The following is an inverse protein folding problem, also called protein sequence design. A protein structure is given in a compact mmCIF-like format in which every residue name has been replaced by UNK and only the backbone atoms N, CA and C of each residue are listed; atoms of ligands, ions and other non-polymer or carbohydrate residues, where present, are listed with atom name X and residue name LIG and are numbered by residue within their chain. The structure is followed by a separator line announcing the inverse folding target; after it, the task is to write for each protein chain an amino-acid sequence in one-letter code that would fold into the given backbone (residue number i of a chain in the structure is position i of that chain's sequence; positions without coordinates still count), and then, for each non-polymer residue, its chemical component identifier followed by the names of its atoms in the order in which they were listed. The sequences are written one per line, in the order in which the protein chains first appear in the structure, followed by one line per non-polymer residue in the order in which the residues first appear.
data_IF_697695924830
#
_entry.id   IF_697695924830
#
_cell.length_a   1.000
_cell.length_b   1.000
_cell.length_c   1.000
_cell.angle_alpha   90.00
_cell.angle_beta   90.00
_cell.angle_gamma   90.00
#
_symmetry.space_group_name_H-M   'P 1'
#
loop_
_entity.id
_entity.type
_entity.pdbx_description
1 polymer ?
#
# COMPACT_ATOMS: atom_id res chain seq x y z
N UNK A 1 31.75 16.46 1.93
CA UNK A 1 32.30 14.90 2.41
C UNK A 1 31.03 14.30 3.57
N UNK A 2 30.95 15.02 4.26
CA UNK A 2 30.29 14.36 5.39
C UNK A 2 28.84 13.93 4.76
N UNK A 3 27.84 14.78 4.20
CA UNK A 3 26.56 14.52 3.79
C UNK A 3 26.87 13.65 2.76
N UNK A 4 27.38 13.28 2.49
CA UNK A 4 27.46 12.54 1.00
C UNK A 4 28.11 10.50 1.41
N UNK A 5 28.58 11.25 2.39
CA UNK A 5 29.22 9.38 3.56
C UNK A 5 27.69 9.34 3.93
N UNK A 6 26.65 10.01 4.86
CA UNK A 6 26.27 10.11 5.74
C UNK A 6 24.71 9.58 5.02
N UNK A 7 24.52 10.45 3.09
CA UNK A 7 23.72 9.64 2.77
C UNK A 7 23.62 8.04 2.06
N UNK A 8 25.09 7.83 1.74
CA UNK A 8 25.41 6.27 1.45
C UNK A 8 25.15 5.49 2.77
N UNK A 9 25.47 6.03 3.97
CA UNK A 9 25.61 4.78 5.20
C UNK A 9 23.89 4.51 4.96
N UNK A 10 23.03 5.60 5.38
CA UNK A 10 22.07 5.67 5.57
C UNK A 10 20.72 4.62 4.87
N UNK A 11 21.02 5.33 3.35
CA UNK A 11 20.94 4.21 2.26
C UNK A 11 21.42 3.05 2.36
N UNK A 12 22.40 2.88 2.62
CA UNK A 12 22.92 1.26 2.29
C UNK A 12 21.99 0.42 3.66
N UNK A 13 21.79 1.24 4.86
CA UNK A 13 21.09 0.17 5.82
C UNK A 13 19.35 -0.05 5.86
N UNK A 14 19.12 1.03 5.13
CA UNK A 14 17.47 1.46 4.63
C UNK A 14 17.70 0.19 3.54
N UNK A 15 18.15 -0.01 3.00
CA UNK A 15 18.52 -0.96 1.54
C UNK A 15 18.62 -2.27 2.31
N UNK A 16 19.38 -2.77 3.35
CA UNK A 16 20.07 -4.12 3.95
C UNK A 16 18.71 -4.41 4.45
N UNK A 17 17.87 -3.87 5.43
CA UNK A 17 16.92 -3.93 6.06
C UNK A 17 15.63 -4.24 5.31
N UNK A 18 15.17 -3.69 4.06
CA UNK A 18 14.07 -3.58 3.43
C UNK A 18 14.75 -5.10 2.58
N UNK A 19 15.98 -5.06 1.79
CA UNK A 19 16.38 -6.29 1.16
C UNK A 19 16.37 -7.46 2.04
N UNK A 20 16.42 -7.43 3.53
CA UNK A 20 16.60 -8.76 4.51
C UNK A 20 15.35 -10.15 3.94
N UNK A 21 15.64 -10.92 3.58
CA UNK A 21 14.74 -12.15 3.39
C UNK A 21 13.69 -12.28 4.51
N UNK A 22 13.93 -12.31 5.95
CA UNK A 22 13.13 -11.93 6.81
C UNK A 22 12.19 -10.98 6.65
N UNK A 23 12.39 -9.52 6.77
CA UNK A 23 11.75 -8.73 6.46
C UNK A 23 10.94 -9.37 5.23
N UNK A 24 11.33 -9.12 4.05
CA UNK A 24 10.29 -9.59 2.91
C UNK A 24 9.65 -10.61 2.97
N UNK A 25 9.58 -11.30 3.82
CA UNK A 25 8.54 -12.50 3.53
C UNK A 25 7.60 -12.13 4.88
N UNK A 26 8.26 -11.62 6.25
CA UNK A 26 7.33 -11.61 7.34
C UNK A 26 6.31 -10.12 7.46
N UNK A 27 6.75 -9.20 6.78
CA UNK A 27 5.93 -8.04 6.52
C UNK A 27 4.60 -8.33 6.30
N UNK A 28 4.28 -8.64 5.82
CA UNK A 28 2.69 -8.78 5.26
C UNK A 28 2.18 -9.49 6.60
N UNK A 29 2.63 -10.73 7.45
CA UNK A 29 2.12 -11.05 8.60
C UNK A 29 2.37 -10.00 9.92
N UNK A 30 3.31 -9.16 9.82
CA UNK A 30 3.28 -7.79 10.43
C UNK A 30 2.39 -7.00 10.56
N UNK A 31 2.19 -6.96 9.35
CA UNK A 31 1.21 -6.00 9.01
C UNK A 31 -0.54 -6.37 9.17
N UNK A 32 -0.71 -7.74 8.85
CA UNK A 32 -1.88 -8.41 9.13
C UNK A 32 -2.16 -8.42 10.57
N UNK A 33 -1.21 -8.69 11.44
CA UNK A 33 -1.21 -8.44 12.52
C UNK A 33 -1.50 -7.15 13.53
N UNK A 34 -0.61 -6.30 12.97
CA UNK A 34 -1.30 -4.49 12.85
C UNK A 34 -2.64 -4.47 13.15
N UNK A 35 -3.57 -5.05 11.78
CA UNK A 35 -4.64 -4.28 11.64
C UNK A 35 -5.55 -5.19 12.92
N UNK A 36 -4.90 -6.52 13.00
CA UNK A 36 -5.63 -7.52 14.06
C UNK A 36 -6.18 -6.68 14.97
N UNK A 37 -4.76 -6.52 15.60
CA UNK A 37 -4.65 -6.45 16.96
C UNK A 37 -4.42 -4.34 17.17
N UNK A 38 -4.48 -3.88 16.47
CA UNK A 38 -4.56 -2.43 16.36
C UNK A 38 -5.34 -1.94 16.89
N UNK A 39 -6.74 -2.23 16.58
CA UNK A 39 -7.72 -1.36 17.50
C UNK A 39 -7.49 -2.13 18.59
N UNK A 40 -7.54 -2.48 19.30
CA UNK A 40 -6.89 -2.71 20.62
C UNK A 40 -5.86 -1.59 21.38
N UNK A 41 -4.98 -0.64 20.79
CA UNK A 41 -4.62 0.32 20.82
C UNK A 41 -5.51 1.48 21.44
N UNK A 42 -7.01 1.04 20.66
CA UNK A 42 -7.83 2.41 21.59
C UNK A 42 -7.66 2.84 22.90
N UNK A 43 -7.55 1.59 23.39
CA UNK A 43 -7.86 1.84 24.58
C UNK A 43 -6.61 2.36 25.48
N UNK A 44 -5.68 2.80 24.99
CA UNK A 44 -4.48 3.24 25.40
C UNK A 44 -4.33 4.77 25.17
N UNK A 45 -4.93 4.69 24.25
CA UNK A 45 -4.64 6.21 23.60
C UNK A 45 -5.88 7.47 23.91
N UNK A 46 -5.10 8.32 24.07
CA UNK A 46 -5.78 9.36 24.86
C UNK A 46 -6.94 10.56 23.62
N UNK A 47 -7.92 10.14 24.01
CA UNK A 47 -9.01 11.24 23.29
C UNK A 47 -8.74 12.89 22.70
N UNK A 48 -7.78 13.11 23.50
CA UNK A 48 -7.50 14.70 23.73
C UNK A 48 -5.96 15.28 22.61
N UNK A 49 -5.81 14.17 22.21
CA UNK A 49 -4.33 13.69 20.72
C UNK A 49 -4.97 14.82 19.63
N UNK A 50 -4.18 15.46 19.31
CA UNK A 50 -4.33 16.09 17.63
C UNK A 50 -4.84 15.24 16.57
N UNK A 51 -4.62 14.04 16.96
CA UNK A 51 -4.94 12.87 15.70
C UNK A 51 -6.69 11.85 16.15
N UNK A 52 -7.02 12.55 17.21
CA UNK A 52 -8.60 12.19 17.56
C UNK A 52 -8.97 12.84 16.57
N UNK A 53 -9.48 14.07 16.07
CA UNK A 53 -10.22 14.65 15.47
C UNK A 53 -10.12 14.34 14.12
N UNK A 54 -11.11 13.78 13.79
CA UNK A 54 -11.19 12.84 12.12
C UNK A 54 -11.10 14.30 11.27
N UNK A 55 -11.18 14.82 11.59
CA UNK A 55 -11.42 16.57 10.75
C UNK A 55 -10.28 17.33 10.29
N UNK A 56 -9.11 16.76 11.24
CA UNK A 56 -7.76 17.18 11.13
C UNK A 56 -7.15 17.03 9.30
N UNK A 57 -7.10 18.07 8.79
CA UNK A 57 -6.25 18.05 7.85
C UNK A 57 -5.69 17.51 6.85
N UNK A 58 -4.57 17.06 7.85
CA UNK A 58 -3.39 16.32 7.31
C UNK A 58 -3.64 14.79 7.27
N UNK A 59 -4.68 14.63 8.40
CA UNK A 59 -5.42 13.32 8.21
C UNK A 59 -6.03 12.80 6.46
N UNK A 60 -6.80 14.13 6.59
CA UNK A 60 -7.68 13.74 5.03
C UNK A 60 -6.93 14.18 3.92
N UNK A 61 -6.02 14.83 4.00
CA UNK A 61 -5.37 15.36 2.88
C UNK A 61 -4.57 14.05 2.15
N UNK A 62 -3.70 13.57 2.87
CA UNK A 62 -2.75 12.00 3.06
C UNK A 62 -3.56 11.24 2.58
N UNK A 63 -4.58 10.58 3.01
CA UNK A 63 -5.00 9.59 3.41
C UNK A 63 -5.73 9.33 2.02
N UNK A 64 -6.47 10.59 1.25
CA UNK A 64 -7.05 10.46 0.23
C UNK A 64 -6.41 10.52 -0.84
N UNK A 65 -5.40 11.42 -0.92
CA UNK A 65 -4.37 11.26 -1.78
C UNK A 65 -3.22 10.38 -1.86
N UNK A 66 -3.26 9.38 -1.36
CA UNK A 66 -1.83 8.30 -0.76
C UNK A 66 -2.00 7.37 -1.60
N UNK A 67 -2.74 6.89 -2.53
CA UNK A 67 -2.40 6.30 -4.41
C UNK A 67 -1.20 7.56 -5.10
N UNK A 68 -1.97 8.48 -5.00
CA UNK A 68 -1.28 9.65 -5.75
C UNK A 68 -0.06 9.62 -5.51
N UNK A 69 0.64 9.97 -4.19
CA UNK A 69 1.96 9.96 -3.85
C UNK A 69 2.86 8.59 -4.11
N UNK A 70 1.90 7.54 -3.26
CA UNK A 70 3.08 6.06 -4.19
C UNK A 70 3.06 5.97 -5.57
N UNK A 71 2.56 6.99 -6.04
CA UNK A 71 2.25 6.61 -7.78
C UNK A 71 3.19 7.21 -8.38
N UNK A 72 3.78 8.50 -7.77
CA UNK A 72 4.88 9.47 -7.80
C UNK A 72 5.92 9.05 -7.14
N UNK A 73 6.35 9.08 -5.71
CA UNK A 73 7.46 8.33 -5.41
C UNK A 73 8.18 7.17 -5.80
N UNK A 74 7.16 6.25 -5.92
CA UNK A 74 7.85 4.64 -6.75
C UNK A 74 7.53 4.46 -7.73
N UNK A 75 7.13 5.27 -8.70
CA UNK A 75 7.00 5.25 -10.52
C UNK A 75 7.79 6.19 -10.58
N UNK A 76 8.57 7.19 -9.86
CA UNK A 76 9.81 7.58 -10.26
C UNK A 76 11.18 6.75 -10.08
N UNK A 77 10.95 6.34 -8.94
CA UNK A 77 11.80 4.74 -8.12
C UNK A 77 12.25 4.06 -9.62
N UNK A 78 10.39 3.34 -9.67
CA UNK A 78 10.82 2.33 -10.67
C UNK A 78 11.78 2.55 -11.88
N UNK A 79 11.24 3.83 -12.25
CA UNK A 79 11.60 4.16 -13.90
C UNK A 79 12.77 4.48 -13.38
N UNK A 80 13.70 5.72 -12.80
CA UNK A 80 14.86 5.92 -12.60
C UNK A 80 15.86 4.49 -12.57
N UNK A 81 15.44 3.78 -11.72
CA UNK A 81 15.90 2.23 -11.32
C UNK A 81 16.29 1.27 -12.72
N UNK A 82 15.12 0.90 -13.61
CA UNK A 82 15.44 0.45 -14.63
C UNK A 82 16.05 1.23 -16.02
N UNK A 83 15.47 2.35 -15.90
CA UNK A 83 16.44 3.19 -16.68
C UNK A 83 17.73 2.97 -16.62
N UNK A 84 18.36 3.13 -15.30
CA UNK A 84 20.06 3.58 -15.09
C UNK A 84 20.31 2.01 -15.26
N UNK A 85 19.69 0.76 -15.37
CA UNK A 85 20.62 -0.72 -15.64
C UNK A 85 20.19 -0.62 -16.80
N UNK A 86 19.11 -0.80 -17.53
CA UNK A 86 18.52 -1.25 -18.88
C UNK A 86 18.81 -0.42 -20.21
N UNK A 87 18.79 1.14 -19.66
CA UNK A 87 18.80 2.34 -20.73
C UNK A 87 17.75 1.95 -21.35
N UNK A 88 16.67 1.08 -21.46
CA UNK A 88 15.49 0.70 -22.20
C UNK A 88 14.18 1.61 -21.69
N UNK A 89 13.69 2.34 -22.68
CA UNK A 89 12.04 3.06 -22.26
C UNK A 89 11.11 1.71 -21.94
N UNK A 90 10.89 0.68 -23.15
CA UNK A 90 10.25 -0.27 -22.90
C UNK A 90 10.09 -1.21 -21.96
N UNK A 91 11.30 -0.98 -21.45
CA UNK A 91 11.50 -1.85 -20.23
C UNK A 91 10.91 -1.55 -18.64
N UNK A 92 11.41 0.34 -18.80
CA UNK A 92 11.34 0.44 -17.85
C UNK A 92 9.38 1.13 -17.63
N UNK A 93 9.16 1.33 -19.19
CA UNK A 93 7.48 1.33 -19.29
C UNK A 93 6.58 -0.02 -18.86
N UNK A 94 6.93 -1.08 -19.27
CA UNK A 94 7.10 -2.43 -18.44
C UNK A 94 6.71 -2.56 -16.86
N UNK A 95 7.66 -2.02 -16.59
CA UNK A 95 7.96 -2.31 -14.89
C UNK A 95 6.85 -1.34 -14.24
N UNK A 96 6.74 -0.07 -14.76
CA UNK A 96 5.92 1.30 -14.22
C UNK A 96 4.52 0.56 -14.71
N UNK A 97 4.03 -0.85 -15.34
CA UNK A 97 2.78 -1.15 -15.40
C UNK A 97 2.05 -1.74 -14.09
N UNK A 98 3.27 -2.49 -13.00
CA UNK A 98 2.91 -2.72 -12.32
C UNK A 98 1.82 -2.19 -11.18
N UNK A 99 2.31 -0.78 -11.46
CA UNK A 99 1.68 0.49 -10.48
C UNK A 99 0.44 0.44 -11.28
N UNK A 100 0.31 0.46 -12.29
CA UNK A 100 -1.26 0.72 -12.95
C UNK A 100 -2.00 0.00 -12.83
N UNK A 101 -1.60 -1.37 -12.86
CA UNK A 101 -2.31 -2.46 -12.55
C UNK A 101 -2.91 -2.61 -11.07
N UNK A 102 -2.09 -2.17 -10.57
CA UNK A 102 -2.05 -2.30 -8.77
C UNK A 102 -3.41 -1.15 -8.32
N UNK A 103 -3.31 0.37 -9.28
CA UNK A 103 -4.08 0.95 -8.98
C UNK A 103 -5.70 0.69 -9.27
N UNK A 104 -5.78 0.14 -11.09
CA UNK A 104 -6.47 -0.68 -11.71
C UNK A 104 -7.61 -1.30 -10.64
N UNK A 105 -6.92 -2.47 -10.25
CA UNK A 105 -7.45 -3.43 -9.62
C UNK A 105 -7.65 -2.66 -7.83
N UNK A 106 -7.29 -1.60 -7.14
CA UNK A 106 -7.85 -1.11 -6.39
C UNK A 106 -9.16 -0.25 -6.58
N UNK A 107 -9.20 0.53 -7.98
CA UNK A 107 -10.20 1.45 -8.31
C UNK A 107 -11.29 0.49 -8.74
N UNK A 108 -11.30 -1.11 -8.83
CA UNK A 108 -12.12 -1.92 -9.53
C UNK A 108 -12.55 -2.30 -8.25
N UNK A 109 -11.78 -2.62 -6.97
CA UNK A 109 -12.29 -3.15 -5.76
C UNK A 109 -13.28 -2.18 -5.04
N UNK A 110 -12.38 -0.51 -5.02
CA UNK A 110 -13.81 0.52 -4.71
C UNK A 110 -15.11 0.24 -5.52
N UNK A 111 -15.31 0.14 -6.45
CA UNK A 111 -16.22 -0.08 -7.29
C UNK A 111 -17.14 -1.23 -7.03
N UNK A 112 -16.67 -2.33 -6.65
CA UNK A 112 -17.04 -3.70 -6.53
C UNK A 112 -17.87 -3.01 -5.37
N UNK A 113 -17.46 -2.51 -4.44
CA UNK A 113 -17.72 -2.66 -2.97
C UNK A 113 -18.51 -1.35 -3.23
N UNK A 114 -18.62 -0.19 -3.74
CA UNK A 114 -19.69 0.48 -3.89
C UNK A 114 -20.77 -0.48 -4.44
N UNK A 115 -21.00 -1.08 -5.65
CA UNK A 115 -21.79 -2.06 -5.91
C UNK A 115 -22.29 -2.76 -4.74
N UNK A 116 -21.79 -3.88 -3.58
CA UNK A 116 -22.12 -4.28 -3.04
C UNK A 116 -22.80 -3.83 -1.81
N UNK A 117 -22.18 -2.75 -1.79
CA UNK A 117 -23.17 -1.93 -0.61
C UNK A 117 -24.50 -1.33 -0.89
N UNK A 118 -24.46 -0.65 -1.70
CA UNK A 118 -25.60 -0.46 -2.83
C UNK A 118 -26.64 -2.00 -2.44
N UNK A 119 -26.15 -2.76 -3.21
CA UNK A 119 -27.06 -4.19 -2.96
C UNK A 119 -27.23 -5.06 -2.04
N UNK A 120 -26.36 -4.65 -0.68
CA UNK A 120 -27.15 -5.40 0.52
C UNK A 120 -27.30 -4.42 1.77
N UNK A 121 -26.83 -2.79 1.65
CA UNK A 121 -27.69 -1.93 2.18
C UNK A 121 -29.31 -1.92 2.44
N UNK A 122 -29.09 -1.51 3.19
CA UNK A 122 -31.24 -0.97 3.70
C UNK A 122 -30.85 0.03 4.11
N UNK A 123 -32.54 1.07 3.53
CA UNK A 123 -32.60 2.06 4.22
C UNK A 123 -33.57 2.51 5.56
N UNK A 124 -33.28 2.94 6.37
CA UNK A 124 -33.70 2.77 7.50
C UNK A 124 -34.70 4.29 8.23
N UNK A 125 -35.87 4.67 7.97
CA UNK A 125 -36.82 5.48 8.40
C UNK A 125 -36.56 5.32 10.27
N UNK A 126 -36.40 6.96 10.49
CA UNK A 126 -36.04 7.19 11.92
C UNK A 126 -37.31 7.50 12.44
N UNK A 127 -38.91 6.88 12.65
CA UNK A 127 -39.83 7.69 13.48
C UNK A 127 -39.60 8.37 15.05
N UNK A 128 -39.75 9.42 14.61
CA UNK A 128 -39.73 9.86 15.87
C UNK A 128 -41.38 9.47 16.79
N UNK A 129 -40.62 8.50 17.55
CA UNK A 129 -42.29 7.86 18.24
C UNK A 129 -43.18 9.08 18.51
N UNK A 130 -44.46 8.94 18.32
CA UNK A 130 -45.54 9.53 18.97
C UNK A 130 -45.85 9.02 19.89
N UNK A 131 -46.45 9.54 20.83
CA UNK A 131 -46.42 9.08 22.24
C UNK A 131 -46.56 7.98 23.08
N UNK A 132 -46.65 7.01 22.56
CA UNK A 132 -46.77 5.41 22.72
C UNK A 132 -46.23 4.26 22.27
N UNK A 133 -44.79 4.44 22.58
CA UNK A 133 -43.95 3.45 22.38
C UNK A 133 -43.54 3.42 23.69
N UNK A 134 -43.65 2.39 25.01
CA UNK A 134 -42.82 2.59 26.59
C UNK A 134 -42.14 1.80 26.87
N UNK A 135 -40.85 2.00 25.93
CA UNK A 135 -39.47 1.51 26.08
C UNK A 135 -38.41 2.45 25.18
N UNK A 136 -38.33 3.67 24.58
CA UNK A 136 -37.32 4.09 24.32
C UNK A 136 -36.40 3.80 23.18
N UNK A 137 -36.45 2.89 22.20
CA UNK A 137 -36.23 2.26 21.29
C UNK A 137 -36.91 3.18 19.84
N UNK A 138 -36.30 3.79 19.28
CA UNK A 138 -36.40 4.57 18.05
C UNK A 138 -37.26 3.46 17.04
N UNK A 139 -38.14 3.15 16.41
CA UNK A 139 -38.81 2.72 15.55
C UNK A 139 -37.97 2.57 14.32
N UNK A 140 -37.57 1.22 13.84
CA UNK A 140 -36.75 1.39 12.44
C UNK A 140 -37.59 1.16 11.70
N UNK A 141 -38.20 2.03 10.40
CA UNK A 141 -38.98 1.50 9.35
C UNK A 141 -37.81 0.84 8.08
N UNK A 142 -37.93 -0.41 7.81
CA UNK A 142 -37.39 -0.85 6.55
C UNK A 142 -37.87 -0.14 5.17
N UNK A 143 -37.43 0.61 4.24
CA UNK A 143 -37.50 0.89 2.88
C UNK A 143 -36.95 0.04 2.04
N UNK A 144 -37.26 -1.33 1.53
CA UNK A 144 -36.30 -2.00 0.87
C UNK A 144 -36.53 -0.71 -0.68
N UNK A 145 -35.57 -1.05 -1.31
CA UNK A 145 -34.91 -1.06 -2.69
C UNK A 145 -34.53 0.57 -3.41
N UNK A 146 -34.37 1.26 -2.50
CA UNK A 146 -33.83 2.67 -2.32
C UNK A 146 -32.26 2.72 -2.72
N UNK A 147 -31.38 3.56 -3.31
CA UNK A 147 -30.07 3.54 -3.45
C UNK A 147 -29.77 4.27 -2.25
N UNK A 148 -28.23 4.65 -1.77
CA UNK A 148 -27.79 4.84 -0.55
C UNK A 148 -27.62 6.56 -1.01
N UNK A 149 -27.90 6.66 -2.11
CA UNK A 149 -28.11 8.32 -2.21
C UNK A 149 -29.47 8.78 -1.77
N UNK A 150 -30.28 8.24 -2.62
CA UNK A 150 -31.49 8.35 -2.55
C UNK A 150 -32.25 8.20 -0.81
N UNK A 151 -31.83 7.09 -0.26
CA UNK A 151 -31.51 7.17 1.21
C UNK A 151 -31.12 8.23 2.04
N UNK A 152 -29.62 8.67 1.57
CA UNK A 152 -29.34 9.85 2.40
C UNK A 152 -29.51 11.30 2.07
N UNK A 153 -30.44 11.51 1.10
CA UNK A 153 -31.19 12.51 0.18
C UNK A 153 -32.21 13.02 0.91
N UNK A 154 -33.46 12.08 1.39
CA UNK A 154 -34.29 11.71 2.16
C UNK A 154 -33.77 12.05 3.90
N UNK A 155 -32.97 12.23 4.08
CA UNK A 155 -32.48 12.31 5.47
C UNK A 155 -32.66 11.56 6.49
N UNK A 156 -32.93 9.77 5.81
CA UNK A 156 -32.88 8.40 6.24
C UNK A 156 -32.12 8.23 6.92
N UNK A 157 -31.20 6.74 7.18
CA UNK A 157 -30.40 6.13 8.22
C UNK A 157 -29.73 5.11 7.25
N UNK A 158 -28.89 5.07 6.52
CA UNK A 158 -28.46 3.62 5.79
C UNK A 158 -27.79 2.96 6.84
N UNK A 159 -27.75 1.41 6.50
CA UNK A 159 -26.80 0.41 7.13
C UNK A 159 -26.82 -0.54 6.09
N UNK A 160 -25.40 -0.62 5.89
CA UNK A 160 -24.94 -1.59 4.78
C UNK A 160 -23.46 -2.26 5.44
N UNK A 161 -23.30 -3.15 4.76
CA UNK A 161 -21.68 -3.72 4.43
C UNK A 161 -20.55 -3.02 4.67
N UNK A 162 -20.32 -1.93 5.24
CA UNK A 162 -19.03 -0.76 5.16
C UNK A 162 -17.63 -1.62 5.07
N UNK A 163 -17.20 -1.63 4.28
CA UNK A 163 -16.00 -1.91 3.92
C UNK A 163 -14.46 -0.94 4.23
N UNK A 164 -13.59 -0.49 4.98
CA UNK A 164 -12.73 0.26 5.13
C UNK A 164 -11.70 0.40 3.84
N UNK A 165 -12.35 1.11 2.88
CA UNK A 165 -11.26 1.71 1.86
C UNK A 165 -10.00 2.41 2.38
N UNK A 166 -9.97 2.79 3.26
CA UNK A 166 -8.48 3.69 3.86
C UNK A 166 -7.62 2.68 4.04
N UNK A 167 -7.90 1.69 5.27
CA UNK A 167 -7.05 0.77 5.37
C UNK A 167 -6.94 -0.36 4.22
N UNK A 168 -7.89 -0.39 2.98
CA UNK A 168 -7.49 -1.05 2.24
C UNK A 168 -6.41 -0.49 1.47
N UNK A 169 -6.19 0.81 1.13
CA UNK A 169 -5.64 1.62 0.17
C UNK A 169 -4.37 1.46 0.99
N UNK A 170 -4.07 1.75 2.38
CA UNK A 170 -3.10 2.00 3.02
C UNK A 170 -2.35 0.74 3.05
N UNK A 171 -3.11 -0.37 3.42
CA UNK A 171 -2.37 -1.75 3.29
C UNK A 171 -1.78 -2.24 1.72
N UNK A 172 -2.26 -1.77 1.15
CA UNK A 172 -1.77 -2.25 -0.66
C UNK A 172 -0.88 -0.97 -1.09
N UNK A 173 -0.75 -0.13 -0.68
CA UNK A 173 0.44 1.06 -0.68
C UNK A 173 1.51 0.78 0.13
N UNK A 174 1.15 -0.25 1.32
CA UNK A 174 2.20 -0.50 2.34
C UNK A 174 2.75 -1.81 1.48
N UNK A 175 2.66 -2.66 1.34
CA UNK A 175 3.13 -4.14 0.88
C UNK A 175 3.72 -3.48 -0.51
N UNK A 176 3.10 -2.77 -1.23
CA UNK A 176 3.65 -2.56 -2.74
C UNK A 176 4.81 -2.01 -2.58
N UNK A 177 5.05 -0.50 -1.87
CA UNK A 177 6.22 -0.08 -1.59
C UNK A 177 7.04 -1.04 -0.92
N UNK A 178 7.10 -1.94 -0.30
CA UNK A 178 7.73 -2.49 0.22
C UNK A 178 8.54 -3.44 -0.85
N UNK A 179 7.41 -4.14 -1.35
CA UNK A 179 7.79 -4.86 -2.44
C UNK A 179 9.06 -4.46 -3.55
N UNK A 180 8.61 -3.31 -3.87
CA UNK A 180 9.32 -2.65 -5.28
C UNK A 180 10.39 -2.24 -4.54
N UNK A 181 10.69 -1.51 -3.28
CA UNK A 181 12.37 -0.96 -3.12
C UNK A 181 13.20 -1.94 -2.24
N UNK A 182 12.27 -3.38 -2.12
CA UNK A 182 13.20 -4.84 -1.35
C UNK A 182 14.40 -4.97 -2.77
N UNK A 183 13.82 -4.69 -4.06
CA UNK A 183 15.17 -4.82 -4.62
C UNK A 183 16.44 -4.07 -4.59
N UNK A 184 16.11 -2.66 -4.08
CA UNK A 184 17.60 -2.63 -4.17
C UNK A 184 18.49 -2.59 -3.25
N UNK A 185 18.54 -3.30 -2.16
CA UNK A 185 19.34 -4.29 -1.19
C UNK A 185 20.04 -5.16 -2.11
N UNK A 186 19.31 -6.25 -2.49
CA UNK A 186 19.85 -7.44 -3.35
C UNK A 186 21.19 -6.63 -4.95
N UNK A 187 20.39 -5.33 -5.37
CA UNK A 187 21.61 -4.82 -6.05
C UNK A 187 22.88 -4.00 -5.78
N UNK A 188 22.61 -3.50 -4.66
CA UNK A 188 23.93 -3.07 -3.94
C UNK A 188 24.72 -3.81 -3.68
N UNK A 189 24.34 -4.93 -3.19
CA UNK A 189 25.22 -6.20 -2.79
C UNK A 189 25.75 -6.80 -3.68
N UNK A 190 25.18 -6.89 -5.29
CA UNK A 190 26.01 -7.27 -6.12
C UNK A 190 26.86 -5.92 -7.06
N UNK A 191 27.02 -4.93 -5.99
CA UNK A 191 28.14 -3.87 -6.43
C UNK A 191 27.56 -2.65 -7.30
N UNK A 192 26.48 -2.35 -6.95
CA UNK A 192 25.72 -1.89 -8.26
C UNK A 192 26.40 -0.03 -7.81
N UNK A 193 26.47 0.27 -9.10
CA UNK A 193 26.52 1.81 -9.42
C UNK A 193 24.89 2.31 -8.72
N UNK A 194 25.11 2.97 -8.04
CA UNK A 194 23.82 4.11 -7.35
C UNK A 194 24.07 5.55 -7.07
N UNK A 195 23.96 6.26 -8.30
CA UNK A 195 23.43 7.75 -7.99
C UNK A 195 23.10 8.35 -6.81
N UNK A 196 23.14 9.82 -6.60
CA UNK A 196 22.95 10.42 -5.23
C UNK A 196 21.24 10.83 -5.26
N UNK A 197 20.79 10.90 -7.04
CA UNK A 197 19.17 10.83 -6.94
C UNK A 197 18.80 9.68 -6.68
N UNK A 198 19.31 8.23 -6.84
CA UNK A 198 18.34 7.37 -7.08
C UNK A 198 18.16 6.71 -5.48
N UNK A 199 19.55 7.59 -4.55
CA UNK A 199 19.37 7.14 -3.33
C UNK A 199 18.81 7.90 -2.32
N UNK A 200 18.62 9.09 -3.05
CA UNK A 200 17.52 10.01 -1.97
C UNK A 200 16.01 9.57 -2.68
N UNK A 201 15.97 9.53 -4.05
CA UNK A 201 14.43 8.39 -4.23
C UNK A 201 14.12 7.88 -3.54
N UNK A 202 14.86 6.99 -3.17
CA UNK A 202 15.01 5.25 -2.43
C UNK A 202 14.49 5.80 -1.16
N UNK A 203 15.46 6.85 -0.64
CA UNK A 203 14.56 7.07 0.82
C UNK A 203 13.70 8.26 0.95
N UNK A 204 13.34 8.71 -0.15
CA UNK A 204 11.89 9.45 0.26
C UNK A 204 10.60 8.13 0.44
N UNK A 205 10.74 7.23 -0.81
CA UNK A 205 9.93 5.86 -1.10
C UNK A 205 10.10 5.68 0.54
N UNK A 206 11.07 4.95 1.51
CA UNK A 206 11.13 4.59 2.91
C UNK A 206 10.58 5.14 3.86
N UNK A 207 11.00 6.50 3.74
CA UNK A 207 9.57 7.88 4.18
C UNK A 207 8.56 7.42 4.33
N UNK A 208 7.79 7.58 2.96
CA UNK A 208 6.49 7.40 3.35
C UNK A 208 6.12 5.82 3.29
N UNK A 209 6.57 4.69 3.39
CA UNK A 209 6.60 3.80 3.59
C UNK A 209 6.37 3.88 5.77
N UNK A 210 7.28 4.31 5.80
CA UNK A 210 7.17 5.06 7.70
C UNK A 210 6.16 5.65 7.49
N UNK A 211 5.24 6.54 6.76
CA UNK A 211 4.36 7.25 6.59
C UNK A 211 3.06 6.91 6.59
N UNK A 212 3.42 5.24 5.49
CA UNK A 212 1.49 4.40 5.76
C UNK A 212 1.55 3.96 6.66
N UNK A 213 2.42 3.44 7.33
CA UNK A 213 2.37 2.72 8.55
C UNK A 213 1.76 3.61 9.95
N UNK A 214 2.54 4.51 10.03
CA UNK A 214 2.36 5.31 11.23
C UNK A 214 0.66 5.89 10.82
N UNK A 215 0.27 6.22 9.60
CA UNK A 215 -1.14 6.35 9.05
C UNK A 215 -2.30 5.83 9.48
N UNK A 216 -2.40 4.32 9.16
CA UNK A 216 -2.47 3.13 9.37
C UNK A 216 -2.87 2.72 10.71
N UNK A 217 -1.45 2.88 11.49
CA UNK A 217 -1.97 2.87 13.42
C UNK A 217 -2.84 3.74 13.38
N UNK A 218 -2.43 5.21 13.47
CA UNK A 218 -3.70 5.71 13.63
C UNK A 218 -5.03 5.82 13.27
N UNK A 219 -5.25 5.25 12.20
CA UNK A 219 -6.47 4.82 11.91
C UNK A 219 -7.22 3.60 12.88
N UNK A 220 -5.95 3.23 12.75
CA UNK A 220 -7.14 1.52 13.96
C UNK A 220 -7.20 2.14 15.42
N UNK A 221 -6.06 3.01 15.62
CA UNK A 221 -5.94 3.58 17.27
C UNK A 221 -7.25 4.05 17.12
N UNK A 222 -7.36 5.44 16.50
CA UNK A 222 -8.24 6.66 16.74
C UNK A 222 -9.60 6.34 16.49
N UNK A 223 -9.57 5.77 15.77
CA UNK A 223 -10.95 5.37 14.33
C UNK A 223 -11.09 3.67 14.48
N UNK A 224 -11.71 2.86 15.73
CA UNK A 224 -11.80 1.38 15.65
C UNK A 224 -12.82 0.82 14.97
N UNK A 225 -12.74 0.04 13.75
CA UNK A 225 -14.33 0.02 13.61
C UNK A 225 -13.50 -1.83 13.05
N UNK A 226 -14.40 -3.00 13.84
CA UNK A 226 -14.45 -3.87 13.79
C UNK A 226 -16.04 -4.36 13.48
N UNK A 227 -15.98 -5.05 12.60
CA UNK A 227 -15.00 -6.01 11.27
C UNK A 227 -14.65 -5.28 10.03
N UNK A 228 -15.14 -3.84 9.81
CA UNK A 228 -14.77 -3.10 8.89
C UNK A 228 -13.20 -2.68 8.11
N UNK A 229 -12.48 -2.76 8.98
CA UNK A 229 -11.13 -2.40 8.63
C UNK A 229 -10.81 -3.90 9.34
N UNK A 230 -10.78 -4.77 9.73
CA UNK A 230 -10.01 -5.73 9.28
C UNK A 230 -10.20 -6.80 7.55
N UNK A 231 -11.34 -6.32 6.96
CA UNK A 231 -11.72 -6.87 5.76
C UNK A 231 -11.27 -5.67 4.40
N UNK A 232 -11.14 -4.90 5.29
CA UNK A 232 -10.16 -3.78 4.25
C UNK A 232 -8.91 -3.97 4.14
N UNK A 233 -7.85 -4.41 5.40
CA UNK A 233 -6.66 -4.70 5.70
C UNK A 233 -6.39 -6.01 4.59
N UNK A 234 -7.43 -7.38 4.93
CA UNK A 234 -7.48 -8.61 3.88
C UNK A 234 -7.51 -8.34 3.03
N UNK A 235 -8.40 -7.34 1.94
CA UNK A 235 -8.45 -7.50 0.94
C UNK A 235 -7.55 -6.85 0.15
N UNK A 236 -6.54 -5.54 0.97
CA UNK A 236 -5.50 -5.26 0.66
C UNK A 236 -4.22 -6.33 0.20
N UNK A 237 -4.18 -6.71 1.27
CA UNK A 237 -3.28 -8.18 1.36
C UNK A 237 -3.50 -9.21 0.13
N UNK A 238 -4.59 -9.75 0.43
CA UNK A 238 -5.27 -10.47 -0.84
C UNK A 238 -5.06 -10.11 -2.34
N UNK A 239 -4.68 -8.47 -2.13
CA UNK A 239 -4.52 -8.27 -3.91
C UNK A 239 -3.22 -7.82 -4.11
N UNK A 240 -2.57 -7.71 -3.11
CA UNK A 240 -0.99 -7.44 -3.13
C UNK A 240 -0.54 -9.34 -3.18
N UNK A 241 -1.02 -10.09 -2.85
CA UNK A 241 -0.92 -11.81 -2.71
C UNK A 241 -1.21 -12.18 -4.66
N UNK A 242 -2.55 -11.26 -4.78
CA UNK A 242 -2.98 -12.30 -6.26
C UNK A 242 -1.60 -11.67 -7.31
N UNK A 243 -1.46 -10.03 -7.12
CA UNK A 243 -0.44 -9.59 -7.87
C UNK A 243 0.81 -10.34 -8.01
N UNK A 244 1.89 -9.50 -6.53
CA UNK A 244 3.24 -10.12 -6.32
C UNK A 244 3.23 -11.75 -6.12
N UNK A 245 2.60 -12.01 -5.66
CA UNK A 245 2.62 -14.39 -5.28
C UNK A 245 1.90 -14.87 -6.59
N UNK A 246 1.29 -14.14 -7.26
CA UNK A 246 0.76 -14.99 -8.09
C UNK A 246 1.04 -14.10 -9.75
N UNK A 247 0.73 -13.22 -9.94
CA UNK A 247 0.38 -12.59 -11.33
C UNK A 247 1.54 -12.35 -11.87
N UNK A 248 2.77 -12.05 -11.61
CA UNK A 248 3.71 -11.28 -11.31
C UNK A 248 5.17 -12.49 -10.93
N UNK A 249 4.66 -13.54 -10.87
CA UNK A 249 5.22 -14.69 -11.02
C UNK A 249 5.52 -15.34 -12.17
N UNK A 250 4.35 -15.45 -12.63
CA UNK A 250 4.47 -15.27 -14.25
C UNK A 250 5.04 -14.99 -15.01
N UNK A 251 5.82 -16.27 -15.81
CA UNK A 251 6.70 -15.61 -17.38
C UNK A 251 6.48 -14.39 -17.66
N UNK A 252 7.26 -13.42 -18.05
CA UNK A 252 7.05 -12.02 -18.62
C UNK A 252 6.72 -11.76 -19.95
N UNK A 253 5.49 -11.79 -20.31
CA UNK A 253 5.08 -11.83 -21.46
C UNK A 253 4.14 -10.23 -21.62
N UNK A 254 3.97 -9.74 -22.62
CA UNK A 254 3.21 -8.17 -22.93
C UNK A 254 2.09 -8.04 -22.25
N UNK A 255 1.62 -9.44 -21.37
CA UNK A 255 0.89 -8.93 -20.58
C UNK A 255 0.97 -9.00 -19.05
N UNK A 256 1.99 -9.89 -18.60
CA UNK A 256 3.05 -9.50 -17.29
C UNK A 256 3.75 -9.04 -17.09
N UNK A 257 3.96 -7.97 -16.23
CA UNK A 257 4.95 -7.19 -15.97
C UNK A 257 6.42 -7.76 -16.00
N UNK A 258 5.85 -9.09 -14.83
CA UNK A 258 7.63 -9.94 -14.39
C UNK A 258 7.59 -9.73 -12.84
N UNK A 259 8.18 -10.01 -12.01
CA UNK A 259 8.83 -9.63 -10.61
C UNK A 259 9.91 -8.71 -10.58
N UNK A 260 9.87 -8.06 -9.19
CA UNK A 260 10.76 -6.89 -8.75
C UNK A 260 11.88 -7.59 -9.34
N UNK A 261 12.68 -6.68 -10.03
CA UNK A 261 13.73 -7.35 -9.79
C UNK A 261 14.42 -7.99 -10.67
N UNK A 262 13.37 -8.74 -11.55
CA UNK A 262 13.72 -10.05 -12.61
C UNK A 262 14.64 -9.53 -14.00
N UNK A 263 15.32 -9.64 -14.87
CA UNK A 263 15.63 -8.87 -15.37
C UNK A 263 16.95 -7.72 -15.77
N UNK A 264 16.94 -7.36 -14.42
CA UNK A 264 17.70 -6.03 -13.82
C UNK A 264 18.61 -7.02 -12.97
N UNK A 265 18.76 -7.84 -12.12
CA UNK A 265 19.79 -8.12 -11.19
C UNK A 265 20.23 -9.34 -11.55
N UNK A 266 19.85 -10.21 -13.17
CA UNK A 266 20.55 -11.58 -13.81
C UNK A 266 21.29 -11.22 -14.60
N UNK A 267 20.97 -9.86 -15.27
CA UNK A 267 21.74 -9.45 -16.47
C UNK A 267 23.38 -8.77 -15.42
N UNK A 268 22.90 -8.38 -14.55
CA UNK A 268 24.33 -7.97 -13.79
C UNK A 268 25.22 -8.80 -13.03
N UNK A 269 24.59 -10.04 -12.53
CA UNK A 269 25.38 -10.95 -12.31
C UNK A 269 26.10 -11.90 -13.24
N UNK A 270 25.13 -11.90 -14.66
CA UNK A 270 26.52 -12.50 -16.09
C UNK A 270 27.26 -11.26 -15.85
N UNK A 271 27.30 -10.03 -15.63
CA UNK A 271 28.37 -9.10 -16.18
C UNK A 271 29.28 -9.25 -15.04
N UNK A 272 29.00 -9.35 -14.08
CA UNK A 272 30.33 -9.33 -13.03
C UNK A 272 30.89 -10.98 -13.32
N UNK A 273 30.09 -11.57 -13.07
CA UNK A 273 31.12 -12.90 -13.54
C UNK A 273 31.49 -13.06 -14.58
N UNK A 274 31.62 -12.33 -15.96
CA UNK A 274 31.99 -12.42 -17.26
C UNK A 274 33.10 -11.19 -16.64
N UNK A 275 33.53 -10.26 -16.18
CA UNK A 275 35.02 -9.64 -15.76
C UNK A 275 35.52 -10.19 -14.64
N UNK A 276 34.98 -10.84 -13.71
CA UNK A 276 35.79 -12.05 -12.87
C UNK A 276 36.57 -13.16 -13.88
N UNK A 277 35.69 -13.83 -14.90
CA UNK A 277 36.44 -14.49 -15.84
C UNK A 277 38.11 -14.21 -16.33
N UNK A 278 37.38 -12.66 -16.99
CA UNK A 278 38.75 -11.75 -17.56
C UNK A 278 39.78 -11.57 -16.95
N UNK A 279 39.83 -10.95 -15.59
CA UNK A 279 40.56 -10.79 -14.79
C UNK A 279 41.13 -11.75 -14.57
N UNK A 280 40.78 -13.51 -14.13
CA UNK A 280 41.48 -14.54 -13.81
C UNK A 280 42.49 -15.11 -15.45
N UNK A 281 42.14 -14.77 -16.64
CA UNK A 281 42.95 -15.28 -17.67
C UNK A 281 43.94 -14.11 -18.03
N UNK A 282 43.86 -12.67 -17.34
CA UNK A 282 45.25 -11.88 -17.76
C UNK A 282 46.16 -12.14 -16.52
N UNK A 283 45.96 -12.29 -15.42
CA UNK A 283 47.02 -13.24 -14.70
C UNK A 283 47.59 -14.38 -14.59
N UNK A 284 47.15 -15.01 -15.72
CA UNK A 284 48.13 -16.73 -16.10
C UNK A 284 48.91 -16.05 -17.03
#
# INVERSE_FOLDING_TARGET
MFVSTALVFVTDLAARLLGNRLFRQHFHLLLSAAVLFGPALSLWVSPHSVFARKSHFLYRLFLRSGWGWTCIFVGSFIFLFSFSIRRSLSVSVRHLSRLAVAGGLWIGFCKLLDLLENATGSCYETLNAGPEVSNGQPLLVLREGESRSECLRAGMSWRGYEVSEDVFLLCLCCLLLAEETAVFGPYLSLGGVSDAPLRILFLFCVLLLGLWIFLLLCLLAYFPQFPTQLLGGALGCLSWRALYQGWYRLEPNWFCPGRPGQGLLNSKTSTSQEEDLLNHNHHN
#
